data_IF_795257709011
#
_entry.id   IF_795257709011
#
_cell.length_a   1.000
_cell.length_b   1.000
_cell.length_c   1.000
_cell.angle_alpha   90.00
_cell.angle_beta   90.00
_cell.angle_gamma   90.00
#
_symmetry.space_group_name_H-M   'P 1'
#
loop_
_entity.id
_entity.type
_entity.pdbx_description
1 polymer ?
#
# COMPACT_ATOMS: atom_id res chain seq x y z
N UNK A 1 8.45 -13.22 -10.39
CA UNK A 1 7.00 -12.92 -11.23
C UNK A 1 6.11 -12.66 -9.85
N UNK A 2 5.57 -11.76 -9.75
CA UNK A 2 4.87 -10.92 -8.89
C UNK A 2 3.21 -10.99 -8.83
N UNK A 3 2.32 -11.74 -9.66
CA UNK A 3 0.97 -12.08 -9.33
C UNK A 3 0.96 -13.68 -9.51
N UNK A 4 -0.46 -13.73 -9.21
CA UNK A 4 -0.55 -15.30 -8.93
C UNK A 4 -1.57 -15.78 -10.49
N UNK A 5 -1.81 -14.59 -11.25
CA UNK A 5 -2.73 -15.03 -12.27
C UNK A 5 -1.35 -15.31 -13.20
N UNK A 6 -0.22 -15.13 -13.29
CA UNK A 6 1.09 -14.77 -13.96
C UNK A 6 1.58 -16.75 -13.52
N UNK A 7 1.56 -16.58 -12.63
CA UNK A 7 2.01 -18.33 -12.08
C UNK A 7 0.69 -19.42 -12.56
N UNK A 8 -0.45 -18.88 -12.72
CA UNK A 8 -1.46 -19.59 -13.01
C UNK A 8 -1.39 -19.76 -14.76
N UNK A 9 -1.03 -19.05 -15.62
CA UNK A 9 -0.78 -19.04 -16.85
C UNK A 9 0.25 -19.84 -17.15
N UNK A 10 1.65 -20.23 -16.25
CA UNK A 10 2.62 -20.52 -16.54
C UNK A 10 1.84 -21.66 -16.00
N UNK A 11 1.37 -22.78 -14.85
CA UNK A 11 1.16 -23.39 -15.02
C UNK A 11 0.49 -24.30 -16.28
N UNK A 12 -0.78 -23.78 -16.41
CA UNK A 12 -1.50 -24.01 -17.65
C UNK A 12 -0.78 -24.13 -19.05
N UNK A 13 0.49 -23.13 -19.51
CA UNK A 13 1.08 -23.18 -20.65
C UNK A 13 1.98 -23.86 -20.35
N UNK A 14 2.51 -24.57 -19.20
CA UNK A 14 3.83 -25.52 -18.65
C UNK A 14 3.99 -26.66 -19.99
N UNK A 15 4.71 -27.25 -20.29
CA UNK A 15 5.12 -28.34 -21.06
C UNK A 15 5.91 -28.97 -21.20
N UNK A 16 6.66 -28.70 -19.77
CA UNK A 16 8.33 -29.44 -19.21
C UNK A 16 7.70 -31.15 -18.67
N UNK A 17 8.59 -31.66 -18.79
CA UNK A 17 8.61 -32.99 -18.39
C UNK A 17 8.02 -33.56 -17.04
N UNK A 18 8.16 -33.03 -15.85
CA UNK A 18 8.24 -32.69 -14.79
C UNK A 18 7.01 -32.02 -14.64
N UNK A 19 5.67 -32.04 -15.22
CA UNK A 19 4.75 -31.04 -15.57
C UNK A 19 4.07 -32.06 -13.92
N UNK A 20 3.66 -33.55 -14.47
CA UNK A 20 3.03 -34.67 -13.49
C UNK A 20 3.48 -34.65 -12.07
N UNK A 21 2.49 -33.93 -11.21
CA UNK A 21 2.94 -34.09 -9.89
C UNK A 21 3.75 -32.77 -9.31
N UNK A 22 3.75 -31.51 -9.47
CA UNK A 22 3.93 -30.18 -9.21
C UNK A 22 3.51 -29.87 -8.23
N UNK A 23 4.17 -29.20 -7.41
CA UNK A 23 3.58 -28.77 -5.87
C UNK A 23 3.83 -27.68 -5.94
N UNK A 24 2.92 -26.87 -5.18
CA UNK A 24 2.74 -25.22 -4.70
C UNK A 24 3.03 -25.26 -3.55
N UNK A 25 4.55 -24.90 -2.64
CA UNK A 25 4.75 -24.27 -1.71
C UNK A 25 4.16 -22.99 -1.63
N UNK A 26 3.20 -23.10 -0.72
CA UNK A 26 2.89 -21.77 0.02
C UNK A 26 4.07 -21.43 1.20
N UNK A 27 4.98 -20.34 1.23
CA UNK A 27 6.31 -20.06 2.23
C UNK A 27 5.64 -19.09 2.94
N UNK A 28 5.13 -17.76 2.78
CA UNK A 28 4.40 -16.43 3.70
C UNK A 28 3.41 -16.21 2.45
N UNK A 29 2.65 -15.31 3.29
CA UNK A 29 1.42 -14.79 2.22
C UNK A 29 1.49 -13.99 1.35
N UNK A 30 2.69 -13.53 0.85
CA UNK A 30 3.69 -13.33 -0.09
C UNK A 30 4.37 -13.67 -0.94
N UNK A 31 4.77 -15.02 -0.48
CA UNK A 31 5.70 -15.82 -1.40
C UNK A 31 4.96 -17.29 -1.91
N UNK A 32 5.39 -17.65 -2.79
CA UNK A 32 4.60 -18.88 -3.30
C UNK A 32 5.39 -19.45 -4.16
N UNK A 33 6.13 -20.79 -4.33
CA UNK A 33 7.01 -21.45 -5.19
C UNK A 33 6.72 -22.94 -5.57
N UNK A 34 6.96 -22.74 -7.16
CA UNK A 34 6.02 -24.07 -8.02
C UNK A 34 7.72 -24.85 -7.95
N UNK A 35 7.11 -26.06 -7.43
CA UNK A 35 8.03 -27.19 -6.97
C UNK A 35 7.87 -28.41 -8.38
N UNK A 36 8.82 -28.64 -8.79
CA UNK A 36 8.57 -29.68 -10.30
C UNK A 36 8.27 -31.29 -9.04
N UNK A 37 7.49 -32.03 -10.26
CA UNK A 37 7.63 -33.58 -9.83
C UNK A 37 9.46 -33.77 -9.64
N UNK A 38 9.27 -35.27 -9.11
CA UNK A 38 10.52 -36.00 -8.76
C UNK A 38 11.11 -36.12 -9.94
N UNK A 39 12.91 -36.30 -9.91
CA UNK A 39 13.33 -36.55 -11.22
C UNK A 39 13.68 -38.03 -10.62
N UNK A 40 14.44 -38.64 -11.58
CA UNK A 40 15.00 -40.22 -11.68
C UNK A 40 15.91 -40.36 -10.46
N UNK A 41 16.31 -39.06 -9.81
CA UNK A 41 17.00 -39.23 -8.53
C UNK A 41 16.38 -39.26 -7.23
N UNK A 42 14.91 -38.60 -7.48
CA UNK A 42 14.19 -38.25 -6.36
C UNK A 42 14.15 -36.78 -5.97
N UNK A 43 14.85 -35.74 -7.00
CA UNK A 43 15.54 -34.72 -6.43
C UNK A 43 14.05 -33.88 -6.93
N UNK A 44 14.34 -32.35 -6.45
CA UNK A 44 13.19 -31.95 -7.18
C UNK A 44 13.70 -30.30 -7.25
N UNK A 45 12.79 -29.34 -8.60
CA UNK A 45 13.41 -28.44 -8.76
C UNK A 45 12.23 -27.48 -8.52
N UNK A 46 13.31 -25.93 -8.45
CA UNK A 46 12.05 -24.85 -7.96
C UNK A 46 11.92 -24.48 -9.47
N UNK A 47 10.90 -24.45 -9.74
CA UNK A 47 10.80 -23.70 -11.17
C UNK A 47 10.32 -22.36 -11.03
N UNK A 48 9.67 -21.94 -10.50
CA UNK A 48 9.50 -20.30 -10.38
C UNK A 48 8.87 -20.08 -9.01
N UNK A 49 9.55 -19.26 -8.83
CA UNK A 49 9.10 -18.49 -7.37
C UNK A 49 8.30 -17.00 -7.47
N UNK A 50 7.06 -16.85 -6.58
CA UNK A 50 6.37 -15.78 -7.67
C UNK A 50 5.98 -14.81 -6.04
N UNK A 51 6.40 -13.91 -5.88
CA UNK A 51 6.82 -12.74 -4.78
C UNK A 51 6.05 -11.29 -5.16
N UNK A 52 4.86 -11.47 -4.06
CA UNK A 52 3.98 -10.23 -4.06
C UNK A 52 4.80 -9.20 -4.24
N UNK A 53 4.65 -7.94 -5.31
CA UNK A 53 5.23 -6.50 -4.78
C UNK A 53 4.20 -5.99 -4.25
N UNK A 54 5.00 -5.73 -2.95
CA UNK A 54 4.15 -5.07 -1.68
C UNK A 54 5.09 -3.68 -1.59
N UNK A 55 3.99 -2.92 -1.63
CA UNK A 55 4.67 -1.49 -1.31
C UNK A 55 4.83 -1.30 0.57
N UNK A 56 5.86 -0.75 0.66
CA UNK A 56 6.72 -0.96 2.43
C UNK A 56 6.41 0.97 2.65
N UNK A 57 5.13 0.69 3.20
CA UNK A 57 4.64 1.66 4.45
C UNK A 57 5.71 1.87 5.87
N UNK A 58 5.94 3.20 5.88
CA UNK A 58 6.95 3.68 6.63
C UNK A 58 6.27 4.64 7.60
N UNK A 59 5.74 4.43 8.87
CA UNK A 59 4.78 5.25 9.94
C UNK A 59 5.99 5.87 10.57
N UNK A 60 5.64 7.28 11.04
CA UNK A 60 6.41 8.13 12.23
C UNK A 60 7.42 8.97 11.20
N UNK A 61 6.80 9.46 9.91
CA UNK A 61 7.76 10.51 9.48
C UNK A 61 7.05 11.35 8.45
N UNK A 62 7.60 12.31 8.60
CA UNK A 62 6.96 13.79 8.04
C UNK A 62 6.76 13.47 6.63
N UNK A 63 5.73 13.61 5.73
CA UNK A 63 5.83 13.88 4.20
C UNK A 63 4.63 14.96 4.07
N UNK A 64 5.32 15.30 2.85
CA UNK A 64 4.15 16.29 1.83
C UNK A 64 3.32 15.79 2.05
N UNK A 65 2.22 16.91 1.57
CA UNK A 65 0.64 16.49 1.16
C UNK A 65 0.20 15.68 0.36
N UNK A 66 0.33 15.96 -1.32
CA UNK A 66 0.94 15.36 -2.16
C UNK A 66 1.13 13.78 -1.75
N UNK A 67 2.25 13.83 -1.48
CA UNK A 67 3.25 12.31 -1.08
C UNK A 67 2.53 11.59 0.13
N UNK A 68 1.47 12.28 0.77
CA UNK A 68 0.66 11.33 1.84
C UNK A 68 -0.97 11.07 0.85
N UNK A 69 -0.83 11.79 -0.14
CA UNK A 69 -2.55 11.60 -0.81
C UNK A 69 -2.16 10.62 -1.45
N UNK A 70 -0.51 10.53 -2.38
CA UNK A 70 -0.12 9.20 -3.47
C UNK A 70 0.16 8.24 -2.39
N UNK A 71 0.70 7.62 -1.20
CA UNK A 71 0.78 6.91 -0.10
C UNK A 71 -0.55 5.83 0.12
N UNK A 72 -1.75 6.87 0.85
CA UNK A 72 -2.92 6.91 0.84
C UNK A 72 -3.53 5.85 -0.25
N UNK A 73 -3.36 6.31 -1.49
CA UNK A 73 -3.93 5.53 -2.98
C UNK A 73 -3.04 4.47 -3.53
N UNK A 74 -1.81 3.82 -3.11
CA UNK A 74 -0.80 2.75 -3.47
C UNK A 74 -0.77 2.04 -2.31
N UNK A 75 -0.68 2.13 -1.08
CA UNK A 75 -0.20 1.48 -0.17
C UNK A 75 -1.90 0.48 0.56
N UNK A 76 -3.06 0.99 0.35
CA UNK A 76 -4.03 0.63 1.01
C UNK A 76 -5.53 0.30 -0.01
N UNK A 77 -6.00 -0.87 0.67
CA UNK A 77 -7.25 -1.07 -0.13
C UNK A 77 -8.08 -0.19 -0.32
N UNK A 78 -8.96 -0.05 -1.58
CA UNK A 78 -9.89 1.77 -1.65
C UNK A 78 -11.27 1.01 -0.53
N UNK A 79 -11.16 1.74 0.24
CA UNK A 79 -12.42 1.51 1.33
C UNK A 79 -12.80 3.22 1.38
N UNK A 80 -14.42 3.37 2.02
CA UNK A 80 -14.99 4.47 2.85
C UNK A 80 -14.15 5.35 3.47
N UNK A 81 -13.35 4.50 4.51
CA UNK A 81 -12.46 5.48 5.25
C UNK A 81 -11.38 5.88 4.80
N UNK A 82 -10.68 5.30 3.50
CA UNK A 82 -9.65 6.22 3.01
C UNK A 82 -10.31 6.77 1.87
N UNK A 83 -11.72 6.75 1.34
CA UNK A 83 -12.02 8.20 0.97
C UNK A 83 -12.12 9.02 1.85
N UNK A 84 -12.63 8.91 2.88
CA UNK A 84 -12.65 10.03 3.48
C UNK A 84 -11.73 10.64 4.32
N UNK A 85 -10.46 10.00 4.39
CA UNK A 85 -8.84 10.48 5.13
C UNK A 85 -8.21 11.30 3.60
N UNK A 86 -8.69 10.37 2.29
CA UNK A 86 -8.00 11.20 1.33
C UNK A 86 -8.93 12.83 0.64
N UNK A 87 -10.21 12.90 0.89
CA UNK A 87 -11.15 14.35 1.09
C UNK A 87 -10.68 15.46 1.74
N UNK A 88 -10.67 14.91 3.14
CA UNK A 88 -9.82 15.70 4.57
C UNK A 88 -8.24 15.73 4.01
N UNK A 89 -7.64 14.88 3.81
CA UNK A 89 -6.30 15.55 3.33
C UNK A 89 -5.72 16.38 2.19
N UNK A 90 -6.53 15.97 0.76
CA UNK A 90 -6.87 16.86 -0.27
C UNK A 90 -7.25 18.43 0.15
N UNK A 91 -8.35 18.99 1.30
CA UNK A 91 -9.35 19.67 1.95
C UNK A 91 -7.59 20.70 2.73
N UNK A 92 -7.08 20.15 3.59
CA UNK A 92 -5.87 20.81 4.30
C UNK A 92 -5.57 21.92 3.50
N UNK A 93 -5.67 23.11 4.22
CA UNK A 93 -4.52 24.49 2.94
C UNK A 93 -3.86 24.17 4.73
N UNK A 94 -2.45 24.37 4.30
CA UNK A 94 -1.85 25.44 5.39
C UNK A 94 -1.64 26.12 5.18
N UNK A 95 -2.56 27.67 6.05
CA UNK A 95 -2.42 29.10 6.86
C UNK A 95 -1.79 29.05 6.73
N UNK A 96 -0.75 30.08 6.61
CA UNK A 96 0.45 30.98 7.36
C UNK A 96 -0.76 32.27 7.15
N UNK A 97 -0.74 32.65 8.57
CA UNK A 97 -1.65 33.69 8.76
C UNK A 97 -0.14 34.63 9.47
N UNK A 98 0.24 35.79 8.85
CA UNK A 98 1.32 36.51 9.26
C UNK A 98 0.39 37.58 9.65
N UNK A 99 0.12 38.05 10.95
CA UNK A 99 -0.70 39.42 11.59
C UNK A 99 0.62 40.05 11.80
N UNK A 100 0.38 41.14 11.19
CA UNK A 100 1.52 42.71 11.09
C UNK A 100 0.16 43.70 11.86
N UNK A 101 0.83 43.67 13.59
CA UNK A 101 0.09 44.58 14.14
C UNK A 101 0.86 45.79 14.39
N UNK A 102 0.85 46.44 13.70
CA UNK A 102 1.08 48.13 13.40
C UNK A 102 0.92 48.62 14.45
N UNK A 103 1.54 48.32 15.96
CA UNK A 103 1.45 49.32 16.76
C UNK A 103 2.57 50.75 17.17
N UNK A 104 3.41 50.60 15.81
CA UNK A 104 4.80 51.72 16.12
C UNK A 104 5.87 51.27 16.65
N UNK A 105 6.00 50.84 18.11
CA UNK A 105 6.33 50.46 18.77
C UNK A 105 7.33 49.09 19.12
N UNK A 106 6.36 48.00 18.67
CA UNK A 106 6.84 46.43 18.74
C UNK A 106 6.10 45.65 17.87
N UNK A 107 7.13 44.99 16.76
CA UNK A 107 6.51 44.40 15.66
C UNK A 107 6.38 42.80 16.19
N UNK A 108 5.15 42.64 16.82
CA UNK A 108 5.02 41.02 17.36
C UNK A 108 4.15 40.45 15.72
N UNK A 109 4.96 39.91 15.25
CA UNK A 109 4.90 38.70 13.94
C UNK A 109 4.47 37.55 14.82
N UNK A 110 2.80 37.33 15.15
CA UNK A 110 2.10 36.10 15.41
C UNK A 110 1.77 35.37 14.01
N UNK A 111 2.84 34.32 14.08
CA UNK A 111 2.61 33.25 13.17
C UNK A 111 1.73 32.21 13.48
N UNK A 112 0.50 31.99 13.16
CA UNK A 112 -0.31 30.79 13.82
C UNK A 112 -0.66 29.86 12.56
N UNK A 113 0.43 28.35 12.37
CA UNK A 113 -0.03 27.41 11.90
C UNK A 113 -1.42 26.82 11.80
N UNK A 114 -2.13 27.15 11.26
CA UNK A 114 -3.66 26.50 11.79
C UNK A 114 -3.25 25.38 10.15
N UNK A 115 -3.88 24.28 10.41
CA UNK A 115 -4.79 23.48 9.29
C UNK A 115 -6.16 23.87 9.88
N UNK A 116 -6.94 24.59 8.23
CA UNK A 116 -8.20 24.61 8.44
C UNK A 116 -8.85 23.76 7.27
N UNK A 117 -9.87 22.82 7.65
CA UNK A 117 -10.43 21.92 6.65
C UNK A 117 -11.30 23.04 5.62
N UNK A 118 -11.27 23.03 4.18
CA UNK A 118 -12.37 23.62 3.60
C UNK A 118 -13.93 23.21 3.43
N UNK A 119 -13.81 21.99 3.65
CA UNK A 119 -15.47 21.15 4.06
C UNK A 119 -15.25 20.78 5.51
N UNK A 120 -17.10 20.67 4.97
CA UNK A 120 -17.58 19.93 6.31
C UNK A 120 -16.76 17.88 6.46
N UNK A 121 -16.02 17.62 6.50
CA UNK A 121 -16.13 16.65 6.10
C UNK A 121 -16.20 15.36 7.67
N UNK A 122 -17.01 14.83 7.56
CA UNK A 122 -16.78 13.90 8.45
C UNK A 122 -15.46 12.85 8.53
N UNK A 123 -14.94 12.83 9.56
CA UNK A 123 -13.38 12.11 9.45
C UNK A 123 -13.99 10.63 10.61
N UNK A 124 -14.18 9.35 9.60
CA UNK A 124 -14.52 8.42 10.36
C UNK A 124 -13.36 8.32 12.02
N UNK A 125 -14.06 8.00 13.30
CA UNK A 125 -13.25 7.79 14.41
C UNK A 125 -13.92 6.56 15.33
N UNK A 126 -13.22 5.26 15.24
CA UNK A 126 -11.74 5.29 14.15
C UNK A 126 -12.05 5.42 12.69
N UNK A 127 -10.73 5.17 12.60
CA UNK A 127 -10.52 5.02 11.34
C UNK A 127 -10.10 3.72 10.49
N UNK A 128 -10.67 2.90 9.93
CA UNK A 128 -9.65 1.82 9.86
C UNK A 128 -9.03 1.45 8.37
N UNK A 129 -7.68 1.29 8.11
CA UNK A 129 -7.18 1.57 7.09
C UNK A 129 -6.38 -0.04 6.95
N UNK A 130 -6.84 -0.46 5.47
CA UNK A 130 -6.47 -1.78 5.06
C UNK A 130 -5.23 -1.69 4.26
N UNK A 131 -4.47 -2.09 4.50
CA UNK A 131 -2.71 -2.06 3.89
C UNK A 131 -2.72 -3.27 2.84
N UNK A 132 -2.65 -3.25 1.83
CA UNK A 132 -1.73 -4.18 1.23
C UNK A 132 -0.87 -5.38 1.77
N UNK A 133 -0.79 -6.66 1.66
CA UNK A 133 -0.20 -7.43 3.00
C UNK A 133 0.00 -8.75 1.94
N UNK A 134 -0.39 -8.97 0.66
CA UNK A 134 -0.76 -10.29 -0.01
C UNK A 134 -0.55 -9.55 -1.10
N UNK A 135 -1.08 -11.06 -2.15
CA UNK A 135 -1.06 -10.72 -3.28
C UNK A 135 -2.23 -10.15 -3.86
N UNK A 136 -2.35 -8.89 -4.46
CA UNK A 136 -2.94 -7.91 -5.22
C UNK A 136 -4.50 -8.87 -5.75
N UNK A 137 -4.58 -10.00 -6.12
CA UNK A 137 -5.37 -10.80 -6.71
C UNK A 137 -6.23 -11.03 -5.58
N UNK A 138 -6.37 -11.33 -4.27
CA UNK A 138 -6.86 -12.30 -3.07
C UNK A 138 -7.01 -10.63 -2.02
N UNK A 139 -8.14 -11.01 -1.72
CA UNK A 139 -9.08 -10.54 -0.40
C UNK A 139 -7.69 -10.14 0.45
N UNK A 140 -7.44 -8.65 0.93
CA UNK A 140 -6.39 -8.58 1.89
C UNK A 140 -6.78 -8.86 3.26
N UNK A 141 -5.84 -8.90 4.19
CA UNK A 141 -7.02 -9.49 5.57
C UNK A 141 -7.06 -8.28 6.46
N UNK A 142 -8.09 -8.21 7.28
CA UNK A 142 -8.58 -6.61 7.82
C UNK A 142 -6.87 -6.71 9.44
#
# INVERSE_FOLDING_TARGET
>A
MSTLTALVDYIKGCTEELRDKMIIQIKSPSEITLISGLDEERNREKLITVEADLPHFKANRWVTQDKFILELQSMFVKTSDLEAIMKVAGNIEAKTTANYGDDGVTQKTTIQQGVASRADVIVPNPVSLIPYRTFLEITQPE
#
